data_IF_354085417817
#
_entry.id   IF_354085417817
#
_cell.length_a   1.000
_cell.length_b   1.000
_cell.length_c   1.000
_cell.angle_alpha   90.00
_cell.angle_beta   90.00
_cell.angle_gamma   90.00
#
_symmetry.space_group_name_H-M   'P 1'
#
loop_
_entity.id
_entity.type
_entity.pdbx_description
1 polymer ?
#
# COMPACT_ATOMS: atom_id res chain seq x y z
N UNK A 1 -15.05 7.65 -13.52
CA UNK A 1 -13.95 7.92 -13.02
C UNK A 1 -13.39 7.07 -11.75
N UNK A 2 -12.40 5.79 -12.31
CA UNK A 2 -12.13 5.12 -10.97
C UNK A 2 -11.19 5.98 -9.85
N UNK A 3 -11.75 6.26 -8.88
CA UNK A 3 -10.74 6.85 -7.89
C UNK A 3 -9.49 6.84 -7.26
N UNK A 4 -8.96 7.28 -7.09
CA UNK A 4 -7.12 6.73 -6.09
C UNK A 4 -7.42 6.86 -4.65
N UNK A 5 -7.03 5.53 -4.22
CA UNK A 5 -7.35 5.19 -3.07
C UNK A 5 -6.14 5.44 -2.41
N UNK A 6 -5.50 6.06 -0.82
CA UNK A 6 -4.16 5.63 -0.36
C UNK A 6 -4.54 4.64 0.60
N UNK A 7 -3.83 3.62 0.58
CA UNK A 7 -3.66 2.19 1.15
C UNK A 7 -2.27 1.88 2.02
N UNK A 8 -2.67 1.83 3.21
CA UNK A 8 -1.59 1.47 4.24
C UNK A 8 -0.96 0.22 4.68
N UNK A 9 -0.06 0.19 5.43
CA UNK A 9 0.98 -0.81 5.52
C UNK A 9 0.40 -2.16 5.43
N UNK A 10 -0.61 -1.97 6.46
CA UNK A 10 -1.23 -3.28 7.12
C UNK A 10 -2.04 -3.64 5.89
N UNK A 11 -2.77 -2.98 5.37
CA UNK A 11 -3.30 -3.69 4.43
C UNK A 11 -2.87 -4.22 3.11
N UNK A 12 -1.47 -3.30 2.68
CA UNK A 12 -0.82 -4.27 1.73
C UNK A 12 -0.21 -5.44 1.98
N UNK A 13 -0.08 -5.27 3.52
CA UNK A 13 0.24 -6.84 4.25
C UNK A 13 -0.43 -7.72 4.32
N UNK A 14 -1.70 -7.48 4.10
CA UNK A 14 -2.65 -8.52 4.62
C UNK A 14 -3.16 -8.96 2.99
N UNK A 15 -3.52 -7.98 1.81
CA UNK A 15 -3.46 -8.46 0.40
C UNK A 15 -2.12 -9.21 0.47
N UNK A 16 -0.70 -9.26 0.69
CA UNK A 16 0.35 -9.46 0.27
C UNK A 16 0.98 -11.20 0.80
N UNK A 17 -0.12 -10.93 2.35
CA UNK A 17 -0.06 -12.66 2.76
C UNK A 17 -1.37 -13.47 2.46
N UNK A 18 -2.18 -12.83 1.76
CA UNK A 18 -3.34 -13.26 1.46
C UNK A 18 -4.40 -13.48 2.93
N UNK A 19 -4.29 -12.51 3.61
CA UNK A 19 -4.79 -12.79 5.44
C UNK A 19 -6.59 -12.79 5.05
N UNK A 20 -6.90 -13.63 6.08
CA UNK A 20 -8.39 -13.34 6.03
C UNK A 20 -8.82 -11.78 6.41
N UNK A 21 -8.11 -11.30 6.92
CA UNK A 21 -8.82 -9.76 6.90
C UNK A 21 -8.60 -9.02 5.62
N UNK A 22 -7.72 -9.45 4.74
CA UNK A 22 -8.08 -8.65 2.97
C UNK A 22 -9.21 -8.68 2.52
N UNK A 23 -9.77 -9.83 2.80
CA UNK A 23 -11.24 -9.25 2.46
C UNK A 23 -12.30 -8.90 2.84
N UNK A 24 -12.14 -7.77 3.91
CA UNK A 24 -12.90 -6.77 4.70
C UNK A 24 -13.08 -5.60 3.84
N UNK A 25 -11.47 -5.57 2.96
CA UNK A 25 -10.72 -4.03 2.47
C UNK A 25 -11.30 -4.14 0.92
N UNK A 26 -11.68 -5.82 0.23
CA UNK A 26 -11.74 -5.70 -1.37
C UNK A 26 -12.87 -4.67 -1.19
N UNK A 27 -13.92 -4.33 -0.88
CA UNK A 27 -15.15 -3.79 -1.73
C UNK A 27 -14.43 -2.35 -1.58
N UNK A 28 -13.83 -1.99 -0.52
CA UNK A 28 -13.33 -0.57 -0.48
C UNK A 28 -12.33 -0.03 -1.45
N UNK A 29 -11.49 -0.75 -1.92
CA UNK A 29 -10.24 -1.49 -3.12
C UNK A 29 -10.93 -1.74 -4.49
N UNK A 30 -11.79 -2.18 -4.77
CA UNK A 30 -13.01 -2.27 -5.87
C UNK A 30 -13.31 -0.68 -6.47
N UNK A 31 -12.78 -1.12 -8.32
CA UNK A 31 -13.00 -0.38 -9.06
C UNK A 31 -12.54 1.50 -8.44
N UNK A 32 -11.09 0.83 -8.13
CA UNK A 32 -10.09 2.00 -7.49
C UNK A 32 -8.59 1.83 -7.68
N UNK A 33 -7.83 2.47 -7.78
CA UNK A 33 -6.30 2.59 -8.02
C UNK A 33 -5.25 2.68 -6.56
N UNK A 34 -5.21 1.48 -6.06
CA UNK A 34 -4.64 1.73 -4.76
C UNK A 34 -3.41 2.18 -4.93
N UNK A 35 -2.63 3.28 -3.95
CA UNK A 35 -1.49 3.97 -3.97
C UNK A 35 -1.13 3.42 -2.64
N UNK A 36 0.00 3.78 -2.51
CA UNK A 36 0.67 3.66 -1.51
C UNK A 36 1.22 4.77 -0.86
N UNK A 37 1.52 4.89 0.75
CA UNK A 37 2.14 6.67 0.39
C UNK A 37 3.38 6.17 0.74
N UNK A 38 4.10 7.40 0.71
CA UNK A 38 5.54 7.68 0.90
C UNK A 38 6.11 7.06 2.09
N UNK A 39 4.88 7.31 3.61
CA UNK A 39 5.71 7.14 4.65
C UNK A 39 5.46 5.76 4.54
N UNK A 40 4.52 4.57 4.21
CA UNK A 40 4.34 3.49 3.68
C UNK A 40 6.00 2.85 3.24
N UNK A 41 6.23 3.61 2.20
CA UNK A 41 7.56 3.11 0.95
C UNK A 41 8.70 3.25 2.31
N UNK A 42 8.69 4.15 3.35
CA UNK A 42 10.16 4.58 4.40
C UNK A 42 10.00 3.64 5.32
N UNK A 43 8.94 3.27 5.88
CA UNK A 43 8.45 2.10 6.42
C UNK A 43 8.64 0.79 6.72
N UNK A 44 9.03 0.37 5.29
CA UNK A 44 9.14 -0.89 4.93
C UNK A 44 10.26 -0.91 4.59
N UNK A 45 11.05 0.09 4.11
CA UNK A 45 12.79 0.50 4.37
C UNK A 45 13.28 0.06 5.21
N UNK A 46 12.96 0.77 6.64
CA UNK A 46 13.17 0.53 7.55
C UNK A 46 13.19 -0.81 8.07
N UNK A 47 12.09 -1.67 8.07
CA UNK A 47 11.84 -2.70 8.21
C UNK A 47 12.95 -3.87 7.64
N UNK A 48 13.33 -3.56 6.40
CA UNK A 48 14.36 -4.55 5.71
C UNK A 48 15.72 -4.26 6.79
N UNK A 49 16.27 -3.12 6.60
CA UNK A 49 17.30 -2.70 8.02
C UNK A 49 17.10 -3.39 8.73
N UNK A 50 16.36 -3.46 9.62
CA UNK A 50 16.18 -3.46 11.13
C UNK A 50 16.05 -4.96 11.14
N UNK A 51 15.11 -5.92 10.45
CA UNK A 51 15.10 -7.33 10.55
C UNK A 51 16.14 -8.40 9.96
N UNK A 52 17.51 -7.81 9.69
CA UNK A 52 18.90 -7.91 8.93
C UNK A 52 18.34 -9.04 7.83
N UNK A 53 17.40 -8.66 6.88
CA UNK A 53 16.81 -9.94 6.07
C UNK A 53 18.12 -10.06 4.83
N UNK A 54 18.13 -11.16 4.74
CA UNK A 54 19.25 -11.41 3.27
C UNK A 54 18.67 -11.09 2.69
N UNK A 55 19.60 -10.85 1.48
CA UNK A 55 19.67 -9.83 0.02
C UNK A 55 18.36 -10.76 -0.71
N UNK A 56 18.38 -11.72 -1.05
CA UNK A 56 17.20 -12.51 -1.85
C UNK A 56 16.18 -12.12 -1.21
N UNK A 57 15.32 -12.02 -0.22
CA UNK A 57 14.53 -11.34 0.62
C UNK A 57 14.15 -9.63 0.13
N UNK A 58 15.34 -8.92 0.72
CA UNK A 58 15.05 -7.60 0.13
C UNK A 58 14.92 -7.09 -1.30
N UNK A 59 15.15 -8.18 -1.65
CA UNK A 59 15.07 -8.02 -3.53
C UNK A 59 13.31 -8.09 -4.07
N UNK A 60 13.20 -9.47 -3.86
CA UNK A 60 11.76 -10.16 -3.78
C UNK A 60 10.53 -8.50 -3.09
N UNK A 61 11.54 -8.07 -1.53
CA UNK A 61 10.53 -7.10 -1.26
C UNK A 61 10.26 -6.19 -2.43
N UNK A 62 11.14 -5.67 -2.85
CA UNK A 62 12.00 -4.88 -3.71
C UNK A 62 11.03 -4.62 -5.49
N UNK A 63 10.93 -6.08 -5.54
CA UNK A 63 9.89 -5.86 -6.96
C UNK A 63 8.50 -6.52 -6.69
N UNK A 64 8.41 -6.60 -5.55
CA UNK A 64 6.71 -7.14 -5.26
C UNK A 64 6.07 -5.43 -5.07
N UNK A 65 6.88 -4.05 -4.88
CA UNK A 65 6.06 -3.21 -4.58
C UNK A 65 6.51 -2.58 -5.93
N UNK A 66 7.65 -2.44 -6.49
CA UNK A 66 7.90 -1.74 -7.60
C UNK A 66 6.86 -1.56 -8.91
N UNK A 67 5.58 -2.52 -8.70
CA UNK A 67 4.22 -1.97 -8.76
C UNK A 67 3.07 -1.53 -8.60
N UNK A 68 3.50 -0.82 -7.55
CA UNK A 68 2.64 0.05 -6.94
C UNK A 68 2.92 1.44 -7.08
N UNK A 69 2.01 2.40 -7.69
CA UNK A 69 2.79 3.66 -7.90
C UNK A 69 2.67 4.46 -6.40
N UNK A 70 3.57 4.79 -5.99
CA UNK A 70 3.70 6.05 -4.86
C UNK A 70 2.84 7.23 -4.87
N UNK A 71 1.82 7.52 -3.93
CA UNK A 71 1.49 8.56 -3.71
C UNK A 71 2.25 9.56 -3.28
N UNK A 72 2.82 10.64 -4.58
CA UNK A 72 3.76 11.81 -4.70
C UNK A 72 3.10 13.02 -3.91
N UNK A 73 2.02 13.04 -3.72
CA UNK A 73 1.04 14.03 -3.85
C UNK A 73 0.56 13.85 -2.51
N UNK A 74 0.41 14.37 -1.13
CA UNK A 74 -0.28 14.80 0.12
C UNK A 74 -1.36 15.74 -0.24
N UNK A 75 -2.19 14.95 -0.56
CA UNK A 75 -3.84 15.69 -1.15
C UNK A 75 -4.50 15.96 -0.56
N UNK A 76 -5.33 16.88 0.07
CA UNK A 76 -6.34 16.98 0.72
C UNK A 76 -7.89 16.10 0.52
N UNK A 77 -8.16 15.53 1.04
CA UNK A 77 -9.58 14.88 1.64
C UNK A 77 -10.14 16.13 1.22
N UNK A 78 -11.31 16.02 0.02
CA UNK A 78 -12.15 16.92 -0.49
C UNK A 78 -13.49 15.84 0.14
N UNK A 79 -14.03 16.19 0.94
CA UNK A 79 -15.11 15.48 1.42
C UNK A 79 -16.48 15.32 -0.09
N UNK A 80 -16.27 14.45 -0.60
CA UNK A 80 -17.83 14.74 -2.16
C UNK A 80 -18.82 14.44 -0.77
N UNK A 81 -19.07 15.87 -0.19
CA UNK A 81 -20.39 15.88 0.37
C UNK A 81 -21.39 16.42 -1.03
N UNK A 82 -22.06 15.41 -1.24
CA UNK A 82 -23.23 15.23 -2.11
C UNK A 82 -24.47 15.69 -1.14
N UNK A 83 -25.12 17.32 -1.35
CA UNK A 83 -26.14 17.75 -1.35
C UNK A 83 -26.69 18.29 -2.41
#
# INVERSE_FOLDING_TARGET
MSGTVVVDTDVVSYLFKSHPTAFQYLPDLADRTPVISFMTLAELDRWVLEAHWGETRCQRLREYWSVLPCCHTIGRYAPSGQR
#
